data_IF_436561547726
#
_entry.id   IF_436561547726
#
_cell.length_a   1.000
_cell.length_b   1.000
_cell.length_c   1.000
_cell.angle_alpha   90.00
_cell.angle_beta   90.00
_cell.angle_gamma   90.00
#
_symmetry.space_group_name_H-M   'P 1'
#
loop_
_entity.id
_entity.type
_entity.pdbx_description
1 polymer ?
#
# COMPACT_ATOMS: atom_id res chain seq x y z
N UNK A 1 -3.42 -16.40 -15.24
CA UNK A 1 -2.47 -15.01 -14.87
C UNK A 1 -3.90 -14.39 -13.86
N UNK A 2 -3.10 -14.17 -12.71
CA UNK A 2 -4.48 -13.37 -11.60
C UNK A 2 -4.18 -11.83 -12.18
N UNK A 3 -4.62 -11.22 -12.67
CA UNK A 3 -5.00 -9.53 -12.92
C UNK A 3 -5.45 -9.39 -10.91
N UNK A 4 -4.24 -8.65 -10.37
CA UNK A 4 -4.82 -8.14 -8.96
C UNK A 4 -5.90 -7.02 -8.93
N UNK A 5 -6.75 -6.87 -8.54
CA UNK A 5 -8.01 -6.26 -8.62
C UNK A 5 -7.33 -4.79 -8.26
N UNK A 6 -7.70 -3.63 -8.86
CA UNK A 6 -7.27 -2.50 -8.46
C UNK A 6 -8.25 -1.61 -7.56
N UNK A 7 -7.74 -1.59 -6.21
CA UNK A 7 -8.33 -1.40 -5.38
C UNK A 7 -8.07 0.26 -4.81
N UNK A 8 -9.15 1.02 -4.74
CA UNK A 8 -8.61 2.29 -4.20
C UNK A 8 -8.25 2.66 -2.82
N UNK A 9 -7.31 2.97 -2.56
CA UNK A 9 -6.52 3.35 -1.12
C UNK A 9 -6.97 4.52 -0.91
N UNK A 10 -7.59 5.07 0.49
CA UNK A 10 -7.96 6.06 0.77
C UNK A 10 -6.44 6.53 2.16
N UNK A 11 -5.94 7.78 1.63
CA UNK A 11 -5.00 7.49 2.97
C UNK A 11 -5.64 8.07 4.34
N UNK A 12 -6.81 8.56 4.06
CA UNK A 12 -6.70 8.82 6.00
C UNK A 12 -6.93 7.27 6.48
N UNK A 13 -7.19 6.17 5.53
CA UNK A 13 -7.45 5.25 6.61
C UNK A 13 -5.69 4.66 6.84
N UNK A 14 -4.59 4.95 5.99
CA UNK A 14 -3.37 5.06 6.22
C UNK A 14 -3.37 5.47 7.71
N UNK A 15 -3.52 6.62 7.46
CA UNK A 15 -2.98 7.80 8.55
C UNK A 15 -3.51 7.50 9.68
N UNK A 16 -4.85 6.85 10.23
CA UNK A 16 -5.87 6.56 10.94
C UNK A 16 -4.80 5.36 11.65
N UNK A 17 -4.42 4.43 11.42
CA UNK A 17 -3.48 3.19 11.77
C UNK A 17 -2.01 3.61 12.27
N UNK A 18 -1.19 5.36 11.90
CA UNK A 18 0.22 5.34 11.50
C UNK A 18 0.32 6.45 10.87
N UNK A 19 1.53 6.75 11.75
CA UNK A 19 2.53 7.81 10.39
C UNK A 19 2.32 7.34 9.48
N UNK A 20 2.68 8.04 8.41
CA UNK A 20 2.44 7.66 6.48
C UNK A 20 3.46 8.19 6.27
N UNK A 21 5.02 7.46 5.71
CA UNK A 21 5.69 8.19 4.71
C UNK A 21 5.69 7.58 3.35
N UNK A 22 5.21 8.76 2.49
CA UNK A 22 5.27 8.73 1.13
C UNK A 22 6.23 9.20 0.40
N UNK A 23 6.61 8.40 -1.19
CA UNK A 23 7.30 8.46 -1.67
C UNK A 23 6.94 8.40 -3.06
N UNK A 24 6.87 9.67 -3.76
CA UNK A 24 6.60 9.73 -5.30
C UNK A 24 7.91 9.20 -6.09
N UNK A 25 7.87 8.19 -6.88
CA UNK A 25 8.75 7.98 -7.37
C UNK A 25 8.55 7.95 -9.66
N UNK A 26 9.23 8.36 -10.44
CA UNK A 26 9.25 8.34 -11.96
C UNK A 26 8.69 6.52 -12.53
N UNK A 27 9.32 5.89 -11.31
CA UNK A 27 9.54 4.58 -12.19
C UNK A 27 10.84 3.99 -12.16
N UNK A 28 11.14 2.80 -12.19
CA UNK A 28 11.82 1.48 -11.91
C UNK A 28 13.18 2.31 -12.93
N UNK A 29 13.22 2.55 -14.01
CA UNK A 29 13.95 3.43 -15.09
C UNK A 29 15.12 4.52 -14.78
N UNK A 30 14.79 4.75 -13.38
CA UNK A 30 15.42 6.02 -12.75
C UNK A 30 16.44 5.22 -11.95
N UNK A 31 17.76 5.87 -12.22
CA UNK A 31 18.87 5.27 -11.27
C UNK A 31 18.59 5.85 -9.64
N UNK A 32 18.84 7.25 -9.38
CA UNK A 32 18.66 8.05 -8.84
C UNK A 32 17.36 7.39 -7.60
N UNK A 33 16.27 7.38 -8.79
CA UNK A 33 14.94 6.79 -7.73
C UNK A 33 14.56 5.32 -6.94
N UNK A 34 15.98 4.96 -7.63
CA UNK A 34 16.10 3.26 -7.65
C UNK A 34 17.09 3.55 -5.95
N UNK A 35 18.09 4.23 -6.19
CA UNK A 35 18.95 4.37 -4.77
C UNK A 35 17.80 5.11 -3.31
N UNK A 36 17.63 5.63 -4.06
CA UNK A 36 16.51 6.32 -2.52
C UNK A 36 15.19 5.19 -1.99
N UNK A 37 14.78 4.37 -3.03
CA UNK A 37 14.41 3.63 -2.57
C UNK A 37 15.08 2.30 -1.82
N UNK A 38 15.78 1.71 -2.58
CA UNK A 38 16.77 1.05 -1.48
C UNK A 38 16.96 1.23 -0.51
N UNK A 39 17.01 2.50 -0.36
CA UNK A 39 17.66 3.18 1.17
C UNK A 39 16.35 3.20 2.08
N UNK A 40 15.34 3.61 1.43
CA UNK A 40 13.74 3.44 2.49
C UNK A 40 13.55 2.17 2.73
N UNK A 41 13.44 0.78 1.86
CA UNK A 41 13.67 -0.21 2.40
C UNK A 41 14.54 -1.05 3.21
N UNK A 42 15.67 -0.24 2.67
CA UNK A 42 16.83 -0.92 4.33
C UNK A 42 16.08 -0.19 5.84
N UNK A 43 15.68 0.60 5.46
CA UNK A 43 15.17 1.49 7.02
C UNK A 43 13.43 0.82 7.42
N UNK A 44 12.94 0.33 6.41
CA UNK A 44 11.60 -0.48 6.80
C UNK A 44 11.42 -1.25 8.04
N UNK A 45 12.46 -1.70 8.46
CA UNK A 45 12.37 -2.60 10.13
C UNK A 45 12.50 -0.95 11.23
N UNK A 46 13.08 0.06 10.74
CA UNK A 46 12.93 0.87 11.84
C UNK A 46 11.46 2.03 11.69
N UNK A 47 11.23 2.28 10.78
CA UNK A 47 10.06 2.50 10.31
C UNK A 47 8.54 1.68 10.92
N UNK A 48 8.71 0.89 10.68
CA UNK A 48 7.86 -0.28 11.33
C UNK A 48 7.96 -0.26 12.74
N UNK A 49 8.76 -0.32 13.45
CA UNK A 49 8.72 -0.09 14.84
C UNK A 49 8.33 1.07 15.10
N UNK A 50 8.80 2.33 14.77
CA UNK A 50 8.38 3.82 14.75
C UNK A 50 6.47 3.79 14.32
N UNK A 51 6.05 2.46 14.23
CA UNK A 51 4.68 2.41 13.86
C UNK A 51 4.17 2.79 12.65
N UNK A 52 5.11 3.49 11.52
CA UNK A 52 4.97 3.98 10.56
C UNK A 52 4.93 3.22 9.44
N UNK A 53 4.25 3.78 7.81
CA UNK A 53 4.07 3.04 6.83
C UNK A 53 4.51 3.49 5.85
N UNK A 54 5.39 3.01 5.11
CA UNK A 54 6.01 3.02 4.14
C UNK A 54 4.96 2.76 2.61
N UNK A 55 5.03 4.14 1.62
CA UNK A 55 3.92 3.98 0.50
C UNK A 55 5.06 4.43 -0.55
N UNK A 56 4.76 3.89 -1.76
CA UNK A 56 5.51 4.16 -3.06
C UNK A 56 4.76 3.95 -3.83
N UNK A 57 4.48 5.58 -4.50
CA UNK A 57 4.02 5.70 -5.82
C UNK A 57 4.55 6.20 -7.05
N UNK A 58 3.50 5.58 -8.26
CA UNK A 58 4.71 5.40 -9.41
C UNK A 58 3.40 5.83 -10.54
N UNK A 59 3.81 6.83 -11.30
CA UNK A 59 2.86 6.36 -12.40
C UNK A 59 3.00 5.34 -13.78
N UNK A 60 4.29 4.86 -13.50
CA UNK A 60 4.81 3.43 -13.82
C UNK A 60 3.64 2.62 -13.92
N UNK A 61 2.92 2.04 -14.42
CA UNK A 61 2.21 0.59 -14.48
C UNK A 61 3.02 -0.42 -13.81
N UNK A 62 2.46 -1.01 -13.22
CA UNK A 62 3.35 -2.34 -12.82
C UNK A 62 3.12 -3.31 -13.67
N UNK A 63 4.54 -3.25 -14.73
CA UNK A 63 5.14 -3.61 -15.50
C UNK A 63 5.93 -4.99 -15.21
N UNK A 64 6.03 -6.19 -15.68
CA UNK A 64 6.79 -7.05 -15.11
C UNK A 64 8.60 -7.30 -14.65
N UNK A 65 8.87 -5.84 -14.69
CA UNK A 65 10.59 -5.69 -14.86
C UNK A 65 10.80 -5.35 -13.57
N UNK A 66 9.84 -4.99 -12.64
CA UNK A 66 10.42 -5.72 -11.20
C UNK A 66 10.78 -7.15 -10.63
N UNK A 67 11.36 -7.68 -9.73
CA UNK A 67 11.60 -8.78 -9.75
C UNK A 67 10.40 -9.12 -8.74
N UNK A 68 10.61 -10.39 -8.94
CA UNK A 68 9.54 -10.99 -7.58
C UNK A 68 10.00 -10.76 -6.07
N UNK A 69 10.90 -10.77 -5.94
CA UNK A 69 11.27 -10.17 -4.60
C UNK A 69 11.03 -8.35 -4.30
N UNK A 70 11.32 -8.17 -5.13
CA UNK A 70 10.91 -6.17 -4.78
C UNK A 70 9.57 -6.10 -5.29
N UNK A 71 9.01 -6.95 -5.98
CA UNK A 71 7.55 -6.95 -5.49
C UNK A 71 6.72 -7.35 -4.15
N UNK A 72 7.52 -8.25 -3.71
CA UNK A 72 7.25 -8.64 -2.19
C UNK A 72 7.19 -7.92 -1.41
N UNK A 73 8.17 -6.95 -1.46
CA UNK A 73 8.67 -5.97 -0.53
C UNK A 73 7.86 -5.11 -0.01
N UNK A 74 7.38 -4.69 -1.35
CA UNK A 74 6.51 -3.36 -2.12
C UNK A 74 5.17 -3.79 -1.21
N UNK A 75 4.79 -4.99 -1.54
CA UNK A 75 2.99 -5.56 -1.46
C UNK A 75 3.09 -5.52 -0.01
N UNK A 76 3.62 -5.08 1.15
CA UNK A 76 3.35 -5.53 2.63
C UNK A 76 1.80 -5.63 2.46
N UNK A 77 2.15 -7.21 2.86
CA UNK A 77 0.82 -7.22 3.68
C UNK A 77 0.08 -6.78 4.69
N UNK A 78 -0.99 -5.76 4.30
CA UNK A 78 -2.22 -5.22 5.10
C UNK A 78 -3.04 -6.03 5.91
N UNK A 79 -3.01 -5.95 7.05
CA UNK A 79 -3.60 -6.42 8.28
C UNK A 79 -4.89 -7.16 7.21
N UNK A 80 -5.06 -8.24 7.50
CA UNK A 80 -5.95 -8.89 6.81
C UNK A 80 -7.45 -8.52 7.81
N UNK A 81 -8.28 -8.00 6.75
CA UNK A 81 -9.46 -7.26 7.41
C UNK A 81 -10.76 -8.07 6.56
N UNK A 82 -11.35 -8.57 7.63
CA UNK A 82 -12.16 -9.42 7.18
C UNK A 82 -13.64 -8.39 6.95
N UNK A 83 -13.93 -8.80 5.53
CA UNK A 83 -15.06 -8.37 5.08
C UNK A 83 -16.38 -8.06 5.49
N UNK A 84 -16.15 -6.87 6.24
CA UNK A 84 -17.95 -6.23 6.92
C UNK A 84 -18.26 -5.63 5.77
N UNK A 85 -19.72 -6.45 5.49
CA UNK A 85 -20.16 -5.65 4.30
C UNK A 85 -20.84 -4.50 4.65
N UNK A 86 -20.95 -3.71 3.98
CA UNK A 86 -21.68 -2.21 4.11
C UNK A 86 -22.79 -2.05 3.84
N UNK A 87 -23.80 -3.46 3.74
CA UNK A 87 -25.19 -4.06 3.40
C UNK A 87 -25.83 -4.29 4.76
N UNK A 88 -25.44 -4.03 5.65
CA UNK A 88 -26.12 -4.32 6.91
C UNK A 88 -26.79 -3.49 8.38
N UNK A 89 -26.65 -2.00 7.61
CA UNK A 89 -27.04 -0.95 8.03
C UNK A 89 -28.37 0.04 8.11
N UNK A 90 -28.35 -0.92 6.64
CA UNK A 90 -30.02 0.42 6.45
C UNK A 90 -31.58 -0.68 6.16
N UNK A 91 -31.46 -1.60 6.93
CA UNK A 91 -33.06 -2.30 7.13
C UNK A 91 -33.48 -3.01 8.31
N UNK A 92 -33.70 -2.01 9.24
CA UNK A 92 -34.17 -2.23 10.44
C UNK A 92 -34.63 -1.23 11.36
N UNK A 93 -34.89 -0.02 10.30
CA UNK A 93 -35.83 1.31 10.76
C UNK A 93 -36.87 1.40 9.86
N UNK A 94 -38.18 0.44 9.81
CA UNK A 94 -38.93 0.48 9.18
C UNK A 94 -40.29 -0.21 9.55
N UNK A 95 -41.37 -0.18 10.51
CA UNK A 95 -42.38 -1.02 10.47
C UNK A 95 -42.86 -2.11 10.68
N UNK A 96 -43.77 -2.42 11.54
CA UNK A 96 -44.81 -3.59 12.17
C UNK A 96 -43.82 -4.41 12.17
#
# INVERSE_FOLDING_TARGET
MATRARCPVDIADLLAAGPVVVSFYRGSWCPYRNLELRALQARLPELTRLGARLVAISPELPDRSLSPQERHDLAGRGPGRGTRDRRERMNHLSGA
#
